data_IF_983764751429
#
_entry.id   IF_983764751429
#
_cell.length_a   1.000
_cell.length_b   1.000
_cell.length_c   1.000
_cell.angle_alpha   90.00
_cell.angle_beta   90.00
_cell.angle_gamma   90.00
#
_symmetry.space_group_name_H-M   'P 1'
#
loop_
_entity.id
_entity.type
_entity.pdbx_description
1 polymer ?
#
# COMPACT_ATOMS: atom_id res chain seq x y z
N UNK A 1 16.24 -52.10 2.19
CA UNK A 1 17.56 -51.41 2.30
C UNK A 1 17.83 -51.19 0.27
N UNK A 2 17.80 -49.50 0.38
CA UNK A 2 18.20 -49.32 -0.45
C UNK A 2 18.55 -47.84 -0.21
N UNK A 3 19.31 -47.40 -0.61
CA UNK A 3 20.52 -46.34 -0.30
C UNK A 3 20.33 -45.23 -1.22
N UNK A 4 19.63 -43.51 -0.24
CA UNK A 4 19.91 -42.67 -0.93
C UNK A 4 21.21 -42.10 -1.27
N UNK A 5 21.15 -42.00 -2.31
CA UNK A 5 22.78 -41.24 -2.79
C UNK A 5 22.45 -39.56 -3.14
N UNK A 6 22.69 -38.84 -1.86
CA UNK A 6 22.51 -37.46 -1.66
C UNK A 6 23.60 -36.46 -3.00
N UNK A 7 23.22 -36.15 -3.59
CA UNK A 7 23.35 -35.47 -4.73
C UNK A 7 24.40 -33.57 -3.82
N UNK A 8 25.31 -34.15 -3.99
CA UNK A 8 26.65 -32.79 -3.35
C UNK A 8 26.71 -31.45 -4.08
N UNK A 9 26.22 -31.71 -5.61
CA UNK A 9 26.63 -31.15 -6.81
C UNK A 9 26.36 -29.79 -7.01
N UNK A 10 25.19 -29.05 -6.39
CA UNK A 10 25.03 -27.88 -6.50
C UNK A 10 24.78 -27.02 -5.74
N UNK A 11 26.49 -26.78 -4.71
CA UNK A 11 26.61 -25.92 -3.95
C UNK A 11 27.39 -24.67 -4.57
N UNK A 12 28.43 -25.08 -5.39
CA UNK A 12 29.63 -24.80 -6.00
C UNK A 12 29.34 -23.56 -7.58
N UNK A 13 27.96 -23.47 -8.24
CA UNK A 13 27.97 -22.84 -9.13
C UNK A 13 27.42 -21.46 -8.70
N UNK A 14 26.91 -21.25 -7.51
CA UNK A 14 26.19 -19.66 -7.12
C UNK A 14 26.85 -19.00 -6.44
N UNK A 15 28.27 -19.30 -6.09
CA UNK A 15 29.51 -18.10 -5.23
C UNK A 15 30.11 -17.70 -6.29
N UNK A 16 30.55 -17.90 -7.88
CA UNK A 16 31.14 -17.82 -8.63
C UNK A 16 30.68 -16.27 -10.03
N UNK A 17 29.77 -16.17 -9.78
CA UNK A 17 29.05 -14.93 -10.09
C UNK A 17 28.97 -13.57 -9.51
N UNK A 18 28.53 -13.83 -8.42
CA UNK A 18 28.86 -12.55 -7.37
C UNK A 18 29.81 -11.42 -7.34
N UNK A 19 31.34 -12.28 -7.72
CA UNK A 19 32.67 -11.87 -7.76
C UNK A 19 32.75 -10.91 -9.18
N UNK A 20 32.16 -10.85 -10.28
CA UNK A 20 32.56 -10.61 -11.38
C UNK A 20 31.76 -9.49 -11.59
N UNK A 21 30.57 -8.97 -10.64
CA UNK A 21 30.17 -7.99 -10.83
C UNK A 21 30.17 -6.55 -10.37
N UNK A 22 31.01 -6.78 -9.48
CA UNK A 22 31.97 -5.49 -8.48
C UNK A 22 32.76 -4.46 -9.51
N UNK A 23 33.43 -4.98 -10.68
CA UNK A 23 34.65 -4.63 -10.88
C UNK A 23 34.38 -3.44 -11.92
N UNK A 24 32.91 -3.19 -12.68
CA UNK A 24 32.80 -2.41 -13.82
C UNK A 24 31.93 -1.35 -13.60
N UNK A 25 31.61 -0.96 -12.08
CA UNK A 25 31.18 0.46 -11.72
C UNK A 25 32.09 1.47 -11.12
N UNK A 26 33.33 1.39 -11.69
CA UNK A 26 34.15 2.37 -10.85
C UNK A 26 34.73 2.99 -12.16
N UNK A 27 34.16 4.78 -11.99
CA UNK A 27 34.52 5.62 -13.21
C UNK A 27 34.45 6.50 -13.88
N UNK A 28 33.36 6.92 -13.48
CA UNK A 28 33.41 8.60 -14.20
C UNK A 28 32.96 9.50 -13.69
N UNK A 29 33.85 10.14 -12.92
CA UNK A 29 33.80 11.28 -12.19
C UNK A 29 33.74 12.16 -13.41
N UNK A 30 32.48 12.92 -14.50
CA UNK A 30 32.70 14.35 -15.02
C UNK A 30 32.28 15.51 -14.49
N UNK A 31 33.46 15.87 -14.16
CA UNK A 31 33.72 17.50 -13.36
C UNK A 31 32.98 18.38 -14.40
N UNK A 32 31.63 19.04 -14.42
CA UNK A 32 30.98 19.86 -15.71
C UNK A 32 31.37 21.51 -14.91
N UNK A 33 32.02 22.03 -15.79
CA UNK A 33 32.28 23.41 -15.45
C UNK A 33 30.72 24.28 -15.83
N UNK A 34 30.91 25.34 -14.85
CA UNK A 34 29.90 26.29 -15.17
C UNK A 34 29.60 26.34 -16.40
N UNK A 35 27.99 26.71 -17.15
CA UNK A 35 28.08 27.78 -18.30
C UNK A 35 26.66 28.34 -17.30
N UNK A 36 26.54 29.71 -17.63
CA UNK A 36 25.57 30.71 -17.28
C UNK A 36 24.99 30.71 -18.38
N UNK A 37 23.62 30.07 -18.53
CA UNK A 37 22.49 30.56 -19.67
C UNK A 37 21.37 30.46 -18.93
N UNK A 38 20.73 31.69 -19.51
CA UNK A 38 19.19 31.97 -19.58
C UNK A 38 18.09 30.94 -19.53
N UNK A 39 17.94 30.82 -17.70
CA UNK A 39 16.24 30.46 -17.32
C UNK A 39 15.25 30.47 -18.08
N UNK A 40 14.80 29.67 -18.89
CA UNK A 40 13.84 29.67 -19.45
C UNK A 40 12.87 29.19 -18.18
N UNK A 41 11.79 29.93 -17.81
CA UNK A 41 10.81 29.69 -16.87
C UNK A 41 10.38 27.56 -17.10
N UNK A 42 10.62 27.10 -16.27
CA UNK A 42 9.88 25.64 -16.70
C UNK A 42 8.71 25.25 -16.49
N UNK A 43 8.10 24.78 -17.73
CA UNK A 43 6.26 24.86 -17.42
C UNK A 43 5.80 24.60 -16.14
N UNK A 44 4.65 25.30 -15.44
CA UNK A 44 4.41 24.83 -14.28
C UNK A 44 3.88 23.55 -14.57
N UNK A 45 4.34 22.48 -13.30
CA UNK A 45 4.02 21.39 -13.24
C UNK A 45 2.40 21.66 -12.81
N UNK A 46 1.18 21.32 -13.43
CA UNK A 46 -0.09 21.36 -13.21
C UNK A 46 -0.15 20.25 -11.98
N UNK A 47 -0.25 20.64 -10.69
CA UNK A 47 -1.05 19.49 -10.01
C UNK A 47 -1.82 19.12 -10.27
N UNK A 48 -1.85 17.48 -10.37
CA UNK A 48 -3.17 16.65 -10.55
C UNK A 48 -4.13 16.91 -9.24
N UNK A 49 -5.04 16.98 -9.70
CA UNK A 49 -6.74 17.32 -8.77
C UNK A 49 -6.24 16.57 -7.38
N UNK A 50 -6.31 17.59 -6.60
CA UNK A 50 -6.45 17.27 -4.63
C UNK A 50 -7.33 15.79 -4.90
N UNK A 51 -6.56 15.14 -4.37
CA UNK A 51 -7.06 13.73 -3.47
C UNK A 51 -7.48 14.60 -2.35
N UNK A 52 -8.91 13.88 -2.02
CA UNK A 52 -9.77 14.36 -1.01
C UNK A 52 -8.90 13.41 -0.14
N UNK A 53 -8.11 13.93 0.74
CA UNK A 53 -8.03 13.03 2.37
C UNK A 53 -8.68 13.36 3.03
N UNK A 54 -9.81 12.26 3.96
CA UNK A 54 -10.20 12.90 5.12
C UNK A 54 -9.28 12.74 6.55
N UNK A 55 -8.36 13.56 6.33
CA UNK A 55 -7.20 13.22 7.49
C UNK A 55 -7.73 13.63 8.43
N UNK A 56 -8.24 12.91 9.48
CA UNK A 56 -8.57 13.33 10.53
C UNK A 56 -7.58 14.12 11.92
N UNK A 57 -7.15 15.05 11.05
CA UNK A 57 -6.13 15.92 11.67
C UNK A 57 -6.75 17.08 12.37
N UNK A 58 -6.77 16.87 13.93
CA UNK A 58 -6.57 18.33 14.65
C UNK A 58 -7.19 19.35 14.10
N UNK A 59 -9.50 18.49 13.95
CA UNK A 59 -10.70 19.86 14.36
C UNK A 59 -11.41 19.35 15.67
N UNK A 60 -10.86 19.71 16.41
CA UNK A 60 -12.22 19.91 17.48
C UNK A 60 -13.66 19.49 17.67
N UNK A 61 -13.90 18.66 17.24
CA UNK A 61 -15.54 18.41 16.94
C UNK A 61 -16.01 17.50 15.78
N UNK A 62 -14.82 17.09 15.55
CA UNK A 62 -15.06 15.46 14.42
C UNK A 62 -14.76 13.88 15.26
N UNK A 63 -16.21 13.34 15.19
CA UNK A 63 -16.02 12.34 15.78
C UNK A 63 -15.33 11.51 14.69
N UNK A 64 -13.96 10.43 15.44
CA UNK A 64 -13.07 9.97 14.28
C UNK A 64 -14.41 8.48 13.73
N UNK A 65 -13.94 8.61 12.19
CA UNK A 65 -15.07 7.74 11.40
C UNK A 65 -14.51 5.92 12.09
N UNK A 66 -15.85 5.38 12.60
CA UNK A 66 -15.16 4.06 12.77
C UNK A 66 -15.89 2.82 12.44
N UNK A 67 -15.22 1.84 12.04
CA UNK A 67 -16.22 0.74 11.81
C UNK A 67 -16.82 0.10 12.98
N UNK A 68 -18.32 -0.17 13.12
CA UNK A 68 -18.83 -0.77 14.47
C UNK A 68 -19.75 -2.15 13.70
N UNK A 69 -19.25 -3.00 13.81
CA UNK A 69 -19.74 -4.41 13.51
C UNK A 69 -21.40 -4.84 13.44
N UNK A 70 -21.80 -5.12 12.71
CA UNK A 70 -23.84 -5.04 12.44
C UNK A 70 -23.71 -6.54 11.85
N UNK A 71 -24.69 -6.70 11.82
CA UNK A 71 -25.39 -8.43 11.25
C UNK A 71 -25.06 -8.12 9.83
N UNK A 72 -24.61 -7.00 9.27
CA UNK A 72 -24.31 -7.02 7.93
C UNK A 72 -22.76 -6.87 7.55
N UNK A 73 -21.90 -6.38 9.03
CA UNK A 73 -20.61 -6.48 8.75
C UNK A 73 -20.34 -7.80 8.62
N UNK A 74 -18.86 -7.94 7.34
CA UNK A 74 -18.74 -9.13 6.85
C UNK A 74 -17.90 -10.14 8.11
N UNK A 75 -17.56 -11.53 8.07
CA UNK A 75 -16.88 -11.80 9.56
C UNK A 75 -15.71 -11.92 9.27
N UNK A 76 -14.60 -11.90 7.86
CA UNK A 76 -13.49 -11.50 7.83
C UNK A 76 -13.28 -10.28 8.55
N UNK A 77 -14.09 -9.27 8.54
CA UNK A 77 -14.01 -7.65 9.44
C UNK A 77 -13.99 -7.76 10.75
N UNK A 78 -15.28 -8.60 10.86
CA UNK A 78 -15.28 -8.61 12.67
C UNK A 78 -14.69 -9.72 13.03
N UNK A 79 -14.22 -10.38 12.18
CA UNK A 79 -12.92 -11.49 13.17
C UNK A 79 -11.64 -10.54 13.47
N UNK A 80 -11.22 -9.47 12.73
CA UNK A 80 -9.92 -9.11 12.83
C UNK A 80 -10.07 -7.65 13.80
N UNK A 81 -11.12 -7.49 14.14
CA UNK A 81 -11.64 -6.20 14.88
C UNK A 81 -11.57 -7.00 16.36
N UNK A 82 -12.26 -8.33 16.37
CA UNK A 82 -11.91 -8.51 17.43
C UNK A 82 -10.91 -9.71 18.04
N UNK A 83 -9.76 -9.91 17.13
CA UNK A 83 -8.12 -10.05 17.47
C UNK A 83 -7.86 -8.98 17.56
N UNK A 84 -8.40 -7.53 17.52
CA UNK A 84 -7.72 -6.06 17.62
C UNK A 84 -6.57 -6.15 16.93
N UNK A 85 -6.78 -6.93 15.28
CA UNK A 85 -5.93 -6.12 14.29
C UNK A 85 -6.39 -5.34 13.46
N UNK A 86 -5.26 -4.32 12.61
CA UNK A 86 -5.92 -3.64 11.63
C UNK A 86 -6.21 -4.28 10.55
N UNK A 87 -6.62 -3.53 9.79
CA UNK A 87 -7.30 -4.04 8.48
C UNK A 87 -6.80 -2.59 7.14
N UNK A 88 -6.23 -3.56 6.64
CA UNK A 88 -5.69 -2.64 5.20
C UNK A 88 -6.88 -2.80 3.91
N UNK A 89 -7.66 -2.45 3.84
CA UNK A 89 -8.72 -2.63 2.50
C UNK A 89 -8.70 -2.04 1.10
N UNK A 90 -8.38 -2.44 0.65
CA UNK A 90 -8.14 -1.80 -1.33
C UNK A 90 -9.79 -2.32 -2.13
N UNK A 91 -10.38 -1.37 -2.55
CA UNK A 91 -11.53 -1.71 -3.26
C UNK A 91 -10.59 -0.89 -5.03
N UNK A 92 -11.11 -1.92 -6.07
CA UNK A 92 -10.66 -1.33 -6.87
C UNK A 92 -11.30 -1.67 -8.52
N UNK A 93 -11.23 -1.05 -9.28
CA UNK A 93 -12.01 -1.10 -10.97
C UNK A 93 -10.52 -2.08 -11.82
N UNK A 94 -11.16 -3.43 -12.09
CA UNK A 94 -9.76 -3.69 -12.75
C UNK A 94 -10.19 -3.83 -14.21
N UNK A 95 -8.59 -3.10 -14.59
CA UNK A 95 -7.97 -2.49 -15.99
C UNK A 95 -8.41 -1.08 -16.15
N UNK A 96 -8.70 -0.69 -14.75
CA UNK A 96 -8.34 0.82 -15.17
C UNK A 96 -7.36 1.32 -14.45
N UNK A 97 -6.10 1.85 -15.29
CA UNK A 97 -4.69 1.69 -15.33
C UNK A 97 -4.35 1.99 -13.78
N UNK A 98 -4.92 3.42 -13.40
CA UNK A 98 -4.42 3.72 -11.83
C UNK A 98 -4.83 3.37 -10.73
N UNK A 99 -6.07 1.97 -10.95
CA UNK A 99 -6.62 1.35 -9.89
C UNK A 99 -5.75 -0.05 -9.73
N UNK A 100 -5.02 -0.55 -10.99
CA UNK A 100 -4.07 -1.54 -10.95
C UNK A 100 -2.52 -1.39 -10.42
N UNK A 101 -2.29 0.08 -10.71
CA UNK A 101 -1.09 0.33 -10.36
C UNK A 101 -0.95 0.49 -8.72
N UNK A 102 -2.42 0.99 -8.36
CA UNK A 102 -2.51 1.00 -6.52
C UNK A 102 -2.65 -0.32 -6.15
N UNK A 103 -3.30 -1.68 -6.84
CA UNK A 103 -3.39 -2.95 -6.48
C UNK A 103 -1.40 -3.38 -6.88
N UNK A 104 -0.96 -2.92 -7.37
CA UNK A 104 0.65 -3.54 -7.15
C UNK A 104 1.23 -3.07 -5.88
N UNK A 105 1.29 -1.59 -5.78
CA UNK A 105 1.45 -1.12 -4.32
C UNK A 105 1.19 -1.67 -3.17
N UNK A 106 -0.05 -2.01 -3.18
CA UNK A 106 -0.75 -2.63 -2.14
C UNK A 106 -0.17 -4.10 -1.71
N UNK A 107 0.05 -5.30 -2.91
CA UNK A 107 0.69 -5.96 -2.52
C UNK A 107 2.39 -6.20 -2.24
N UNK A 108 3.21 -4.87 -2.81
CA UNK A 108 4.52 -4.60 -2.75
C UNK A 108 4.24 -4.42 -0.64
N UNK A 109 3.42 -3.71 -0.27
CA UNK A 109 3.06 -2.97 1.02
C UNK A 109 2.51 -4.45 2.20
N UNK A 110 1.78 -5.34 1.33
CA UNK A 110 1.28 -6.29 2.28
C UNK A 110 2.30 -7.33 2.29
N UNK A 111 3.61 -7.36 1.17
CA UNK A 111 4.34 -8.26 1.80
C UNK A 111 5.35 -8.08 3.23
N UNK A 112 5.35 -6.88 3.32
CA UNK A 112 6.26 -6.32 4.34
C UNK A 112 5.44 -6.43 5.72
N UNK A 113 3.95 -6.26 5.70
CA UNK A 113 2.77 -5.62 6.58
C UNK A 113 2.01 -6.81 7.09
N UNK A 114 2.28 -7.70 6.55
CA UNK A 114 1.11 -8.78 6.57
C UNK A 114 1.31 -9.49 7.70
N UNK A 115 2.44 -9.42 9.00
CA UNK A 115 2.68 -10.09 10.15
C UNK A 115 1.64 -9.06 11.48
N UNK A 116 1.60 -7.53 10.61
CA UNK A 116 1.44 -7.24 12.02
C UNK A 116 -1.06 -6.52 11.35
N UNK A 117 -0.91 -6.46 10.20
CA UNK A 117 -2.25 -5.94 9.70
C UNK A 117 -2.51 -7.06 8.24
N UNK A 118 -4.03 -7.12 8.61
CA UNK A 118 -4.77 -7.70 7.80
C UNK A 118 -5.40 -7.08 6.47
N UNK A 119 -4.48 -7.72 5.27
CA UNK A 119 -5.13 -7.01 4.03
C UNK A 119 -5.76 -7.85 2.91
N UNK A 120 -6.59 -6.48 2.97
CA UNK A 120 -8.06 -7.07 1.49
C UNK A 120 -7.83 -6.37 0.74
N UNK A 121 -8.12 -7.31 -0.89
CA UNK A 121 -8.35 -6.29 -1.84
C UNK A 121 -9.56 -6.66 -2.29
N UNK A 122 -10.71 -5.72 -3.26
CA UNK A 122 -11.49 -6.65 -4.01
C UNK A 122 -11.99 -5.81 -5.30
N UNK A 123 -12.22 -6.67 -6.18
CA UNK A 123 -12.81 -6.05 -7.41
C UNK A 123 -14.10 -4.97 -7.05
N UNK A 124 -14.16 -4.30 -7.81
CA UNK A 124 -15.62 -3.16 -7.63
C UNK A 124 -16.95 -3.87 -7.51
N UNK A 125 -16.67 -4.57 -8.57
CA UNK A 125 -18.32 -5.69 -8.95
C UNK A 125 -18.52 -6.60 -7.93
N UNK A 126 -17.14 -6.83 -6.72
CA UNK A 126 -17.43 -7.56 -5.66
C UNK A 126 -17.25 -7.44 -4.58
N UNK A 127 -18.07 -5.89 -4.41
CA UNK A 127 -17.98 -4.87 -3.45
C UNK A 127 -19.41 -5.03 -2.55
N UNK A 128 -20.30 -5.77 -2.72
CA UNK A 128 -21.27 -6.98 -2.42
C UNK A 128 -20.77 -7.34 -1.24
N UNK A 129 -19.77 -8.29 -1.49
CA UNK A 129 -18.96 -9.20 0.17
C UNK A 129 -18.36 -8.18 1.26
N UNK A 130 -18.56 -6.83 0.75
CA UNK A 130 -18.51 -5.91 1.93
C UNK A 130 -19.53 -5.41 2.96
N UNK A 131 -20.56 -6.32 2.79
CA UNK A 131 -21.93 -5.72 3.10
C UNK A 131 -22.06 -4.27 3.35
N UNK A 132 -21.82 -4.08 4.84
CA UNK A 132 -22.48 -2.26 5.09
C UNK A 132 -20.71 -1.77 5.01
N UNK A 133 -20.03 -2.32 5.05
CA UNK A 133 -18.48 -1.74 5.31
C UNK A 133 -18.42 -0.42 4.44
N UNK A 134 -18.65 -0.34 3.09
CA UNK A 134 -18.65 0.78 2.47
C UNK A 134 -19.11 2.27 2.76
N UNK A 135 -20.25 1.97 3.37
CA UNK A 135 -21.53 2.92 3.82
C UNK A 135 -21.34 2.82 5.10
N UNK A 136 -20.74 2.55 5.82
CA UNK A 136 -20.10 2.68 7.17
C UNK A 136 -18.97 4.14 7.46
N UNK A 137 -17.86 3.34 6.20
CA UNK A 137 -16.86 4.35 5.12
C UNK A 137 -17.56 5.46 4.41
N UNK A 138 -18.84 5.58 4.33
CA UNK A 138 -19.82 7.20 3.62
C UNK A 138 -18.37 6.92 1.92
N UNK A 139 -18.09 5.94 1.38
CA UNK A 139 -17.65 6.25 0.17
C UNK A 139 -18.58 4.97 -0.63
N UNK A 140 -18.14 5.08 -2.07
CA UNK A 140 -18.89 4.26 -3.07
C UNK A 140 -18.13 4.09 -4.31
N UNK A 141 -16.84 5.10 -4.72
CA UNK A 141 -16.35 5.38 -5.96
C UNK A 141 -14.84 4.93 -6.09
N UNK A 142 -14.50 3.66 -6.57
CA UNK A 142 -13.27 3.18 -7.09
C UNK A 142 -12.53 4.04 -7.33
N UNK A 143 -10.88 3.77 -7.40
CA UNK A 143 -10.32 3.21 -5.83
C UNK A 143 -10.69 3.92 -4.58
N UNK A 144 -10.76 2.89 -3.93
CA UNK A 144 -10.67 3.24 -2.07
C UNK A 144 -9.63 1.94 -1.67
N UNK A 145 -8.69 3.15 -0.67
CA UNK A 145 -8.29 2.97 -0.01
C UNK A 145 -8.28 3.29 1.88
N UNK A 146 -8.95 2.16 2.61
CA UNK A 146 -8.71 1.97 4.30
C UNK A 146 -7.93 1.40 4.89
N UNK A 147 -7.53 2.49 6.28
CA UNK A 147 -7.08 1.73 6.89
C UNK A 147 -7.59 1.88 8.11
N UNK A 148 -7.55 0.91 8.99
CA UNK A 148 -9.22 0.35 10.03
C UNK A 148 -8.08 0.20 10.86
N UNK A 149 -7.73 0.61 12.48
CA UNK A 149 -7.52 0.45 13.01
C UNK A 149 -7.70 -0.93 13.98
N UNK A 150 -7.30 -1.61 15.12
CA UNK A 150 -7.47 -2.82 15.57
C UNK A 150 -8.64 -2.31 16.36
N UNK A 151 -9.44 -1.17 16.80
CA UNK A 151 -9.79 -1.01 17.68
C UNK A 151 -11.38 -0.64 16.85
N UNK A 152 -10.95 -0.64 15.34
CA UNK A 152 -12.75 0.08 14.40
C UNK A 152 -12.44 1.18 14.12
N UNK A 153 -11.68 2.23 14.63
CA UNK A 153 -11.15 3.34 14.65
C UNK A 153 -10.36 3.78 12.83
N UNK A 154 -10.81 4.08 11.91
CA UNK A 154 -10.40 4.74 10.43
C UNK A 154 -9.29 5.37 10.61
N UNK A 155 -8.34 5.10 10.32
CA UNK A 155 -7.00 5.94 10.40
C UNK A 155 -6.93 6.56 9.46
N UNK A 156 -7.09 5.83 8.24
CA UNK A 156 -7.29 6.72 7.10
C UNK A 156 -8.00 6.31 5.86
N UNK A 157 -8.48 7.40 5.16
CA UNK A 157 -9.25 6.68 3.93
C UNK A 157 -9.01 7.54 2.90
N UNK A 158 -9.23 7.15 1.86
CA UNK A 158 -8.75 7.71 0.33
C UNK A 158 -9.35 7.79 -0.80
N UNK A 159 -9.80 8.61 -1.29
CA UNK A 159 -11.08 7.55 -2.81
C UNK A 159 -10.01 8.00 -3.68
N UNK A 160 -9.74 7.78 -4.87
CA UNK A 160 -8.95 7.63 -6.03
C UNK A 160 -7.40 7.47 -6.06
N UNK A 161 -6.60 7.49 -6.61
CA UNK A 161 -4.98 7.13 -6.87
C UNK A 161 -4.29 8.14 -6.09
N UNK A 162 -3.37 7.29 -5.22
CA UNK A 162 -2.46 7.55 -4.19
C UNK A 162 -1.00 6.41 -4.71
N UNK A 163 0.06 7.61 -4.43
CA UNK A 163 0.99 7.20 -4.85
C UNK A 163 1.74 6.16 -3.72
N UNK A 164 3.06 5.57 -4.23
CA UNK A 164 3.38 3.92 -3.19
C UNK A 164 4.21 4.71 -1.66
N UNK A 165 4.93 5.66 -2.17
CA UNK A 165 5.07 6.14 -0.46
C UNK A 165 4.10 6.92 0.32
N UNK A 166 2.79 7.75 -0.18
CA UNK A 166 2.35 7.62 0.58
C UNK A 166 1.38 6.38 1.11
N UNK A 167 1.00 5.90 0.71
CA UNK A 167 0.18 4.16 1.03
C UNK A 167 0.93 3.34 2.07
N UNK A 168 2.58 3.61 1.64
CA UNK A 168 3.34 2.51 2.63
C UNK A 168 3.24 3.44 3.66
N UNK A 169 3.37 4.88 4.27
CA UNK A 169 3.81 5.42 5.03
C UNK A 169 2.41 5.44 6.02
N UNK A 170 1.51 5.42 5.24
CA UNK A 170 0.01 5.66 5.66
C UNK A 170 -0.04 4.33 6.60
N UNK A 171 0.04 3.08 6.06
CA UNK A 171 0.20 1.78 6.53
C UNK A 171 1.03 1.42 7.76
N UNK A 172 2.46 2.41 7.70
CA UNK A 172 3.53 2.48 8.42
C UNK A 172 2.63 3.00 9.79
N UNK A 173 2.21 4.38 9.69
CA UNK A 173 2.03 4.78 10.84
C UNK A 173 0.62 4.19 11.37
N UNK A 174 -0.28 3.34 10.54
CA UNK A 174 -1.33 2.66 11.45
C UNK A 174 -0.76 1.77 12.27
N UNK A 175 0.17 1.31 11.64
CA UNK A 175 0.45 -0.45 12.35
C UNK A 175 1.44 -0.14 13.53
N UNK A 176 2.16 1.56 14.01
CA UNK A 176 2.09 1.93 15.07
C UNK A 176 1.54 2.65 15.87
N UNK A 177 0.72 2.56 15.70
CA UNK A 177 -0.57 3.82 16.30
C UNK A 177 -0.30 5.05 16.57
N UNK A 178 0.22 5.46 15.21
CA UNK A 178 0.06 7.13 15.25
C UNK A 178 -1.09 7.54 13.96
#
# INVERSE_FOLDING_TARGET
MGIFKRNRTFLFGAVLILVVGALLFGGVIAVRVMAEGDATPAPAVTQPASYNSVSSFGMTGYEPLTIAPTADTPEFITKRLDEKRGIVLLVYVQGASDDMEMLSYFNDIKANYAADSSFFSFEARESKQLGDTLTQLRVSDPPILAIIRGDGTVAQLYTGWIGFKVMEQEVADAVRGL
#
